data_IF_365666826367
#
_entry.id   IF_365666826367
#
_cell.length_a   1.000
_cell.length_b   1.000
_cell.length_c   1.000
_cell.angle_alpha   90.00
_cell.angle_beta   90.00
_cell.angle_gamma   90.00
#
_symmetry.space_group_name_H-M   'P 1'
#
loop_
_entity.id
_entity.type
_entity.pdbx_description
1 polymer ?
#
# COMPACT_ATOMS: atom_id res chain seq x y z
N UNK A 1 -4.60 23.27 3.46
CA UNK A 1 -4.76 22.04 2.93
C UNK A 1 -5.73 21.32 1.87
N UNK A 2 -5.83 21.42 1.02
CA UNK A 2 -6.91 20.74 -0.13
C UNK A 2 -6.79 19.41 -0.53
N UNK A 3 -8.20 18.62 0.00
CA UNK A 3 -7.93 17.36 -0.58
C UNK A 3 -7.97 17.02 -1.85
N UNK A 4 -6.76 15.68 -2.32
CA UNK A 4 -6.74 15.39 -3.72
C UNK A 4 -7.51 14.39 -4.41
N UNK A 5 -7.36 14.09 -5.57
CA UNK A 5 -7.75 12.86 -5.85
C UNK A 5 -6.75 12.01 -6.22
N UNK A 6 -6.28 10.64 -5.70
CA UNK A 6 -5.45 9.62 -5.70
C UNK A 6 -5.95 8.58 -7.01
N UNK A 7 -4.65 7.82 -7.18
CA UNK A 7 -4.52 7.01 -8.08
C UNK A 7 -3.80 5.69 -6.89
N UNK A 8 -4.48 4.36 -7.55
CA UNK A 8 -3.86 3.22 -7.04
C UNK A 8 -2.89 2.97 -8.11
N UNK A 9 -1.77 2.65 -8.10
CA UNK A 9 -0.67 2.25 -8.66
C UNK A 9 0.21 0.79 -8.50
N UNK A 10 0.34 -0.18 -9.67
CA UNK A 10 0.41 -0.90 -9.85
C UNK A 10 1.81 -1.34 -10.48
N UNK A 11 2.92 -2.09 -10.26
CA UNK A 11 3.79 -2.66 -10.98
C UNK A 11 4.38 -4.11 -10.52
N UNK A 12 4.63 -4.82 -11.70
CA UNK A 12 4.79 -6.12 -11.16
C UNK A 12 6.46 -5.76 -11.60
N UNK A 13 7.04 -7.15 -10.68
CA UNK A 13 8.64 -6.70 -10.69
C UNK A 13 8.87 -8.41 -10.64
N UNK A 14 10.02 -8.39 -10.90
CA UNK A 14 10.62 -9.97 -10.66
C UNK A 14 11.34 -10.30 -9.65
N UNK A 15 12.27 -9.77 -9.25
CA UNK A 15 12.70 -9.68 -7.53
C UNK A 15 13.05 -8.07 -6.94
N UNK A 16 12.11 -8.40 -6.24
CA UNK A 16 11.74 -7.57 -5.03
C UNK A 16 13.19 -6.42 -4.53
N UNK A 17 13.89 -7.75 -3.81
CA UNK A 17 14.90 -6.71 -3.73
C UNK A 17 15.71 -6.31 -4.37
N UNK A 18 16.04 -6.48 -5.61
CA UNK A 18 16.99 -6.17 -7.34
C UNK A 18 16.30 -4.80 -7.18
N UNK A 19 14.79 -4.54 -7.39
CA UNK A 19 13.87 -3.18 -7.74
C UNK A 19 14.23 -2.39 -6.51
N UNK A 20 14.73 -2.83 -5.21
CA UNK A 20 14.89 -1.74 -4.14
C UNK A 20 16.09 -0.59 -4.46
N UNK A 21 15.67 0.51 -3.89
CA UNK A 21 16.89 1.71 -4.10
C UNK A 21 17.81 1.90 -2.53
N UNK A 22 18.20 1.86 -2.91
CA UNK A 22 19.90 1.59 -1.76
C UNK A 22 19.40 2.20 -0.56
N UNK A 23 18.35 3.12 -0.36
CA UNK A 23 17.92 3.80 1.20
C UNK A 23 16.64 3.24 1.56
N UNK A 24 16.14 2.20 1.11
CA UNK A 24 14.92 0.96 0.77
C UNK A 24 15.06 0.55 1.85
N UNK A 25 14.03 0.09 2.87
CA UNK A 25 13.89 -1.12 3.70
C UNK A 25 12.81 -2.01 3.69
N UNK A 26 13.24 -3.41 3.40
CA UNK A 26 12.36 -4.47 3.34
C UNK A 26 11.84 -5.41 4.25
N UNK A 27 10.86 -5.49 4.61
CA UNK A 27 10.21 -6.32 5.79
C UNK A 27 9.73 -7.68 5.33
N UNK A 28 9.99 -9.11 5.18
CA UNK A 28 9.20 -9.97 4.90
C UNK A 28 8.22 -10.52 6.10
N UNK A 29 6.76 -10.29 5.68
CA UNK A 29 5.75 -10.55 6.47
C UNK A 29 4.97 -11.59 5.56
N UNK A 30 5.15 -12.74 7.37
CA UNK A 30 4.22 -13.92 6.57
C UNK A 30 2.83 -13.66 6.86
N UNK A 31 1.97 -14.25 6.20
CA UNK A 31 0.58 -14.23 6.60
C UNK A 31 -0.33 -15.46 5.85
N UNK A 32 -1.16 -15.78 6.26
CA UNK A 32 -2.06 -16.86 6.13
C UNK A 32 -3.13 -16.54 5.15
N UNK A 33 -3.41 -17.66 3.84
CA UNK A 33 -4.40 -17.40 3.01
C UNK A 33 -5.72 -16.34 3.03
N UNK A 34 -6.20 -16.59 4.42
CA UNK A 34 -7.07 -15.32 4.97
C UNK A 34 -6.60 -13.85 4.76
N UNK A 35 -6.04 -13.55 5.31
CA UNK A 35 -4.82 -12.66 5.59
C UNK A 35 -4.95 -11.89 4.02
N UNK A 36 -3.92 -12.89 3.00
CA UNK A 36 -4.04 -12.58 2.02
C UNK A 36 -5.52 -12.02 1.49
N UNK A 37 -6.78 -12.89 1.11
CA UNK A 37 -7.58 -12.18 0.89
C UNK A 37 -8.14 -10.87 1.37
N UNK A 38 -8.17 -10.79 2.51
CA UNK A 38 -8.53 -9.36 3.58
C UNK A 38 -7.09 -8.18 2.85
N UNK A 39 -6.24 -8.44 2.49
CA UNK A 39 -5.48 -7.17 1.97
C UNK A 39 -5.99 -7.17 0.49
N UNK A 40 -6.09 -8.03 -0.57
CA UNK A 40 -6.79 -8.39 -1.65
C UNK A 40 -8.07 -7.18 -1.93
N UNK A 41 -8.87 -7.59 -0.82
CA UNK A 41 -10.26 -6.98 -0.79
C UNK A 41 -9.83 -5.56 -0.38
N UNK A 42 -9.23 -5.95 0.65
CA UNK A 42 -8.70 -3.84 0.91
C UNK A 42 -8.34 -2.98 -0.18
N UNK A 43 -7.27 -3.64 -0.78
CA UNK A 43 -6.70 -2.83 -2.27
C UNK A 43 -7.73 -2.70 -3.33
N UNK A 44 -8.76 -3.46 -3.33
CA UNK A 44 -9.75 -3.46 -4.75
C UNK A 44 -10.57 -2.25 -3.74
N UNK A 45 -11.08 -2.38 -2.94
CA UNK A 45 -11.96 -0.96 -2.50
C UNK A 45 -11.26 0.17 -2.80
N UNK A 46 -10.35 0.26 -2.45
CA UNK A 46 -9.57 1.80 -3.65
C UNK A 46 -9.64 1.89 -4.81
N UNK A 47 -10.02 1.21 -5.67
CA UNK A 47 -10.15 0.86 -7.70
C UNK A 47 -11.20 1.68 -7.38
N UNK A 48 -11.69 2.84 -8.53
CA UNK A 48 -12.84 3.38 -8.80
C UNK A 48 -13.45 2.43 -9.97
N UNK A 49 -14.70 2.18 -9.80
CA UNK A 49 -15.26 1.46 -10.94
C UNK A 49 -16.54 2.34 -11.77
N UNK A 50 -16.17 2.54 -12.86
CA UNK A 50 -16.99 3.32 -13.70
C UNK A 50 -19.13 2.68 -13.65
N UNK A 51 -19.68 2.85 -14.32
CA UNK A 51 -20.79 2.30 -14.44
C UNK A 51 -20.92 1.22 -14.84
N UNK A 52 -19.80 0.86 -15.92
CA UNK A 52 -20.28 -0.83 -16.34
C UNK A 52 -18.99 -1.61 -15.86
N UNK A 53 -19.34 -1.23 -14.27
CA UNK A 53 -17.94 -2.17 -13.11
C UNK A 53 -16.76 -2.25 -13.57
N UNK A 54 -16.18 -1.18 -14.63
CA UNK A 54 -14.80 -1.28 -15.19
C UNK A 54 -14.21 -0.45 -14.28
N UNK A 55 -12.62 -1.05 -14.32
CA UNK A 55 -12.02 -0.11 -13.95
C UNK A 55 -11.04 1.15 -14.97
N UNK A 56 -10.71 2.21 -14.57
CA UNK A 56 -10.06 2.76 -15.18
C UNK A 56 -8.63 3.25 -15.69
N UNK A 57 -8.15 2.72 -16.22
CA UNK A 57 -6.29 3.19 -16.52
C UNK A 57 -6.63 4.41 -16.77
N UNK A 58 -5.81 5.64 -15.63
CA UNK A 58 -5.39 7.06 -16.31
C UNK A 58 -3.93 7.11 -16.92
N UNK A 59 -3.27 5.64 -16.39
CA UNK A 59 -2.11 6.28 -16.99
C UNK A 59 -1.11 5.01 -17.26
N UNK A 60 0.15 4.96 -17.87
CA UNK A 60 1.09 3.82 -18.20
C UNK A 60 2.49 4.52 -18.68
N UNK A 61 3.25 3.58 -17.55
CA UNK A 61 4.17 3.98 -18.04
C UNK A 61 5.06 3.02 -18.50
N UNK A 62 6.62 3.37 -19.23
CA UNK A 62 7.32 3.00 -19.88
C UNK A 62 7.76 1.19 -19.59
N UNK A 63 8.02 1.37 -18.30
CA UNK A 63 8.44 0.56 -17.04
C UNK A 63 7.26 -0.86 -16.81
N UNK A 64 6.08 -0.65 -18.12
CA UNK A 64 4.78 -1.09 -17.07
C UNK A 64 3.99 -0.94 -16.02
N UNK A 65 4.77 0.08 -15.48
CA UNK A 65 3.78 0.35 -14.02
C UNK A 65 2.49 1.16 -14.34
N UNK A 66 1.15 0.81 -14.25
CA UNK A 66 -0.26 0.91 -14.48
C UNK A 66 -0.51 1.93 -13.35
N UNK A 67 -1.41 3.03 -13.65
CA UNK A 67 -2.16 3.99 -12.80
C UNK A 67 -3.59 3.84 -12.83
N UNK A 68 -4.25 3.34 -11.98
CA UNK A 68 -6.15 3.48 -11.65
C UNK A 68 -6.71 4.44 -11.03
N UNK A 69 -7.79 4.90 -11.37
CA UNK A 69 -8.42 5.89 -10.97
C UNK A 69 -8.64 5.11 -9.35
N UNK A 70 -8.73 5.89 -8.58
CA UNK A 70 -9.24 5.67 -7.29
C UNK A 70 -9.84 6.71 -6.35
N UNK A 71 -11.09 5.80 -5.65
CA UNK A 71 -12.40 6.37 -4.80
C UNK A 71 -11.51 7.20 -3.86
N UNK A 72 -10.02 6.95 -3.13
CA UNK A 72 -9.54 7.56 -1.75
C UNK A 72 -9.04 9.45 -2.51
N UNK A 73 -9.36 9.76 -1.23
CA UNK A 73 -9.09 11.02 -1.57
C UNK A 73 -7.64 11.46 -0.52
N UNK A 74 -6.75 11.88 -0.90
CA UNK A 74 -5.49 12.37 -0.42
C UNK A 74 -5.55 13.84 0.55
N UNK A 75 -5.28 13.91 1.57
CA UNK A 75 -5.38 14.90 2.55
C UNK A 75 -4.34 14.60 3.54
N UNK A 76 -4.12 15.68 4.42
CA UNK A 76 -2.74 15.44 5.61
C UNK A 76 -3.42 14.38 6.65
N UNK A 77 -4.71 14.13 6.68
CA UNK A 77 -5.06 13.02 7.70
C UNK A 77 -5.19 11.38 6.96
N UNK A 78 -4.88 11.74 5.75
CA UNK A 78 -5.05 10.20 4.81
C UNK A 78 -3.89 10.29 4.11
N UNK A 79 -2.98 10.33 4.13
CA UNK A 79 -1.88 9.95 3.70
C UNK A 79 -1.62 8.74 3.38
N UNK A 80 -0.35 8.56 2.41
CA UNK A 80 -0.31 6.71 1.93
C UNK A 80 0.21 6.39 2.89
N UNK A 81 1.31 6.84 4.05
CA UNK A 81 1.51 6.05 5.21
C UNK A 81 0.57 5.21 6.10
N UNK A 82 -0.84 6.29 6.60
CA UNK A 82 -1.38 5.29 6.81
C UNK A 82 -2.68 4.59 6.42
N UNK A 83 -2.50 4.79 4.79
CA UNK A 83 -3.25 3.59 3.70
C UNK A 83 -2.22 2.46 3.94
N UNK A 84 -1.11 2.60 3.86
CA UNK A 84 -0.05 1.11 4.29
C UNK A 84 -0.39 0.65 5.65
N UNK A 85 -0.82 1.54 6.52
CA UNK A 85 -1.00 1.15 7.70
C UNK A 85 -2.23 0.45 8.30
N UNK A 86 -3.11 0.63 6.98
CA UNK A 86 -4.41 0.04 6.96
C UNK A 86 -4.46 -1.46 6.69
N UNK A 87 -3.46 -1.35 4.94
CA UNK A 87 -3.36 -2.34 4.99
C UNK A 87 -2.57 -3.71 5.75
N UNK A 88 -1.59 -3.19 6.26
CA UNK A 88 -1.06 -4.30 6.97
C UNK A 88 -2.19 -4.36 8.27
N UNK A 89 -2.91 -3.68 8.29
CA UNK A 89 -4.02 -4.20 9.68
C UNK A 89 -4.80 -4.80 9.13
N UNK A 90 -4.69 -5.07 7.63
CA UNK A 90 -6.21 -6.18 6.93
C UNK A 90 -5.34 -7.39 6.73
N UNK A 91 -3.67 -6.98 6.93
CA UNK A 91 -2.98 -8.92 6.56
C UNK A 91 -2.42 -8.76 8.01
N UNK A 92 -3.12 -8.55 9.67
CA UNK A 92 -3.51 -8.86 10.53
C UNK A 92 -2.15 -8.76 11.73
N UNK A 93 -1.87 -7.66 11.23
CA UNK A 93 -0.92 -6.79 11.94
C UNK A 93 -1.44 -5.75 13.38
N UNK A 94 -0.78 -5.55 14.38
CA UNK A 94 -1.41 -5.13 15.01
C UNK A 94 -0.71 -3.30 15.05
N UNK A 95 -1.78 -2.84 15.08
CA UNK A 95 -1.24 -1.73 15.02
C UNK A 95 -2.49 -0.26 14.86
N UNK A 96 -2.51 0.75 15.20
CA UNK A 96 -3.24 2.28 14.81
C UNK A 96 -3.42 2.69 13.24
N UNK A 97 -3.81 2.62 12.81
CA UNK A 97 -3.48 3.12 11.17
C UNK A 97 -3.55 5.14 11.81
N UNK A 98 -4.04 5.38 12.38
CA UNK A 98 -4.25 6.95 12.41
C UNK A 98 -3.08 7.80 12.69
N UNK A 99 -2.47 6.78 13.58
CA UNK A 99 -1.24 7.44 14.44
C UNK A 99 0.03 7.12 13.63
N UNK A 100 -0.30 6.80 12.00
CA UNK A 100 0.67 6.11 11.51
C UNK A 100 1.06 7.14 10.20
N UNK A 101 0.82 8.74 10.33
CA UNK A 101 0.76 9.56 9.11
C UNK A 101 2.16 9.70 8.85
N UNK A 102 3.68 9.20 9.60
CA UNK A 102 5.03 9.14 8.57
C UNK A 102 5.43 8.01 8.53
N UNK A 103 6.48 7.90 7.73
CA UNK A 103 7.41 6.62 7.03
C UNK A 103 7.59 5.98 8.46
N UNK A 104 8.55 6.57 9.33
CA UNK A 104 9.17 6.05 10.71
C UNK A 104 8.08 5.77 11.51
N UNK A 105 7.06 6.37 11.51
CA UNK A 105 5.84 5.38 12.55
C UNK A 105 5.21 4.11 11.85
N UNK A 106 5.24 4.16 10.69
CA UNK A 106 4.41 2.69 9.95
C UNK A 106 5.42 2.00 9.99
N UNK A 107 6.73 1.79 9.98
CA UNK A 107 8.08 0.82 10.36
C UNK A 107 8.31 0.39 11.44
N UNK A 108 8.11 1.25 12.57
CA UNK A 108 8.20 1.20 14.33
C UNK A 108 6.84 0.28 14.29
N UNK A 109 5.80 0.32 13.96
CA UNK A 109 4.29 -0.42 13.97
C UNK A 109 4.96 -1.78 13.32
N UNK A 110 5.37 -1.69 12.55
CA UNK A 110 5.82 -3.51 11.66
C UNK A 110 6.82 -3.88 12.65
N UNK A 111 7.76 -3.41 13.30
CA UNK A 111 9.02 -3.87 14.56
C UNK A 111 8.28 -4.28 15.73
N UNK A 112 7.16 -3.54 15.85
CA UNK A 112 6.40 -3.95 17.07
C UNK A 112 5.45 -5.31 17.05
N UNK A 113 5.47 -5.67 15.56
CA UNK A 113 4.52 -6.88 15.39
C UNK A 113 6.02 -8.05 15.46
N UNK A 114 6.78 -7.99 15.84
CA UNK A 114 8.01 -8.68 15.66
C UNK A 114 8.97 -8.91 14.19
N UNK A 115 8.74 -8.33 13.52
CA UNK A 115 9.30 -8.19 11.76
C UNK A 115 10.58 -7.30 12.40
N UNK A 116 11.39 -7.96 11.31
CA UNK A 116 13.01 -7.01 11.28
C UNK A 116 13.48 -7.07 9.53
N UNK A 117 13.91 -5.75 9.75
CA UNK A 117 14.19 -5.54 8.09
C UNK A 117 15.12 -6.85 7.53
N UNK A 118 15.10 -6.81 6.39
CA UNK A 118 15.96 -7.77 5.47
C UNK A 118 16.99 -7.21 5.18
N UNK A 119 18.50 -8.06 5.91
CA UNK A 119 19.21 -8.08 5.40
C UNK A 119 19.91 -7.99 3.77
N UNK A 120 20.34 -6.70 3.60
CA UNK A 120 21.10 -6.56 1.91
C UNK A 120 22.71 -6.50 1.97
#
# INVERSE_FOLDING_TARGET
FLPTSSVVALLGIDDILEGLTENAVAYEISIDDMSVSSVALFVSRYVSLDQSNKITKVRERSNGELFFKSDGIYTILNTCNNWTSFGLRAAGLRLNPHFNILPGQVERSVRKNGYLPIER
#
